data_IF_124383892740
#
_entry.id   IF_124383892740
#
_cell.length_a   1.000
_cell.length_b   1.000
_cell.length_c   1.000
_cell.angle_alpha   90.00
_cell.angle_beta   90.00
_cell.angle_gamma   90.00
#
_symmetry.space_group_name_H-M   'P 1'
#
loop_
_entity.id
_entity.type
_entity.pdbx_description
1 polymer ?
#
# COMPACT_ATOMS: atom_id res chain seq x y z
N UNK A 1 -21.58 14.06 1.93
CA UNK A 1 -20.67 13.26 2.45
C UNK A 1 -19.78 12.46 1.08
N UNK A 2 -18.31 13.18 1.45
CA UNK A 2 -17.77 12.56 -0.16
C UNK A 2 -16.37 11.53 0.97
N UNK A 3 -16.28 10.42 0.96
CA UNK A 3 -15.61 9.69 1.29
C UNK A 3 -15.27 8.86 0.33
N UNK A 4 -14.27 9.58 -0.58
CA UNK A 4 -13.58 8.74 -1.69
C UNK A 4 -12.30 9.97 -2.38
N UNK A 5 -11.43 9.77 -2.32
CA UNK A 5 -10.32 11.13 -2.60
C UNK A 5 -9.01 11.18 -2.01
N UNK A 6 -8.57 9.98 -1.61
CA UNK A 6 -7.13 9.31 -2.17
C UNK A 6 -6.50 10.10 -2.81
N UNK A 7 -5.62 11.11 -2.60
CA UNK A 7 -4.82 12.03 -3.78
C UNK A 7 -4.32 10.96 -4.18
N UNK A 8 -3.71 10.42 -5.61
CA UNK A 8 -3.20 9.38 -6.19
C UNK A 8 -1.61 10.09 -5.62
N UNK A 9 -0.21 9.45 -5.33
CA UNK A 9 0.47 10.36 -5.16
C UNK A 9 1.43 10.07 -6.14
N UNK A 10 1.11 9.86 -7.29
CA UNK A 10 1.59 10.12 -8.74
C UNK A 10 2.53 9.20 -8.88
N UNK A 11 2.85 7.86 -7.63
CA UNK A 11 4.20 6.93 -7.80
C UNK A 11 3.15 5.65 -7.83
N UNK A 12 2.89 5.08 -9.24
CA UNK A 12 2.38 3.55 -9.22
C UNK A 12 2.37 2.37 -8.00
N UNK A 13 3.40 2.48 -8.31
CA UNK A 13 3.86 1.55 -6.70
C UNK A 13 3.19 1.92 -5.64
N UNK A 14 3.15 3.02 -5.04
CA UNK A 14 2.96 3.97 -3.96
C UNK A 14 1.16 3.41 -3.62
N UNK A 15 1.01 3.86 -4.94
CA UNK A 15 -0.64 3.88 -5.17
C UNK A 15 -1.29 2.57 -5.09
N UNK A 16 -0.71 1.97 -5.71
CA UNK A 16 -0.88 -0.01 -5.46
C UNK A 16 -1.09 -0.60 -3.77
N UNK A 17 -0.16 -0.23 -3.47
CA UNK A 17 0.25 -0.42 -1.90
C UNK A 17 -0.69 0.24 -0.91
N UNK A 18 -0.82 1.37 -1.27
CA UNK A 18 -2.23 2.45 -0.41
C UNK A 18 -3.53 1.73 -0.94
N UNK A 19 -4.02 1.11 -2.16
CA UNK A 19 -5.13 0.75 -2.25
C UNK A 19 -4.83 -1.13 -1.87
N UNK A 20 -3.93 -1.78 -1.79
CA UNK A 20 -3.59 -3.12 -1.49
C UNK A 20 -3.91 -2.97 0.58
N UNK A 21 -3.26 -1.86 1.24
CA UNK A 21 -3.43 -1.66 2.41
C UNK A 21 -5.14 -1.33 2.92
N UNK A 22 -5.88 -0.29 2.07
CA UNK A 22 -6.98 -0.18 2.30
C UNK A 22 -8.08 -1.50 2.12
N UNK A 23 -7.43 -2.67 1.27
CA UNK A 23 -8.28 -4.02 1.45
C UNK A 23 -8.06 -4.72 2.33
N UNK A 24 -7.03 -4.78 3.04
CA UNK A 24 -6.17 -5.77 3.86
C UNK A 24 -7.01 -5.30 5.08
N UNK A 25 -6.84 -4.22 5.40
CA UNK A 25 -7.33 -3.61 6.83
C UNK A 25 -9.36 -4.17 6.93
N UNK A 26 -9.97 -4.69 5.93
CA UNK A 26 -11.14 -5.20 5.84
C UNK A 26 -11.42 -6.71 6.32
N UNK A 27 -9.43 -7.84 6.30
CA UNK A 27 -9.33 -9.23 7.01
C UNK A 27 -9.22 -8.82 7.81
N UNK A 28 -9.49 -10.25 8.44
CA UNK A 28 -9.58 -11.23 9.31
C UNK A 28 -7.68 -10.65 10.31
N UNK A 29 -7.41 -10.17 11.44
CA UNK A 29 -6.16 -9.86 11.44
C UNK A 29 -5.31 -10.96 11.22
N UNK A 30 -5.44 -12.20 11.45
CA UNK A 30 -4.31 -13.19 10.92
C UNK A 30 -3.70 -12.96 9.22
N UNK A 31 -4.76 -12.45 8.86
CA UNK A 31 -4.53 -12.26 7.14
C UNK A 31 -3.82 -11.21 6.65
N UNK A 32 -4.81 -9.80 7.02
CA UNK A 32 -3.32 -8.73 7.56
C UNK A 32 -2.31 -8.77 7.55
N UNK A 33 -1.46 -9.55 8.45
CA UNK A 33 0.21 -9.81 8.53
C UNK A 33 0.67 -9.62 7.22
N UNK A 34 0.11 -10.95 6.06
CA UNK A 34 0.44 -11.53 5.31
C UNK A 34 0.55 -9.81 4.18
N UNK A 35 -0.33 -9.29 4.42
CA UNK A 35 -1.15 -8.60 3.57
C UNK A 35 0.27 -6.87 3.58
N UNK A 36 0.61 -6.75 5.00
CA UNK A 36 0.98 -5.89 5.53
C UNK A 36 2.60 -5.69 5.02
N UNK A 37 3.26 -7.13 5.34
CA UNK A 37 4.56 -7.42 4.94
C UNK A 37 4.95 -7.63 3.13
N UNK A 38 4.09 -7.97 2.55
CA UNK A 38 3.62 -7.25 1.11
C UNK A 38 4.17 -5.87 0.70
N UNK A 39 3.49 -4.87 1.30
CA UNK A 39 3.04 -3.93 1.37
C UNK A 39 4.43 -3.31 1.62
N UNK A 40 4.85 -3.61 2.85
CA UNK A 40 6.34 -3.35 3.36
C UNK A 40 7.06 -3.29 2.20
N UNK A 41 7.45 -4.58 2.22
CA UNK A 41 8.73 -5.11 0.71
C UNK A 41 8.68 -4.14 -0.63
N UNK A 42 7.11 -4.33 -0.86
CA UNK A 42 7.19 -3.11 -1.95
C UNK A 42 7.00 -1.75 -2.00
N UNK A 43 7.29 -1.09 -0.65
CA UNK A 43 7.63 0.38 -0.52
C UNK A 43 9.22 0.31 -0.34
N UNK A 44 9.99 -0.55 0.40
CA UNK A 44 11.12 -0.63 0.51
C UNK A 44 11.94 -1.01 -1.16
N UNK A 45 11.38 -1.68 -1.57
CA UNK A 45 12.43 -1.82 -3.21
C UNK A 45 11.93 -0.39 -4.01
N UNK A 46 11.09 0.06 -3.91
CA UNK A 46 10.30 1.32 -4.15
C UNK A 46 11.19 2.65 -3.78
N UNK A 47 11.61 2.68 -2.79
CA UNK A 47 12.56 3.70 -2.01
C UNK A 47 13.70 3.28 -2.80
N UNK A 48 14.66 1.59 -2.32
CA UNK A 48 15.41 1.80 -3.22
C UNK A 48 15.72 1.55 -4.68
N UNK A 49 14.46 2.02 -5.49
CA UNK A 49 14.55 2.30 -7.04
C UNK A 49 14.79 3.89 -6.61
N UNK A 50 14.32 4.60 -5.85
CA UNK A 50 14.81 6.13 -6.06
C UNK A 50 15.56 6.92 -5.24
N UNK A 51 16.48 5.85 -4.83
CA UNK A 51 17.68 5.81 -4.14
C UNK A 51 19.04 6.22 -4.96
N UNK A 52 18.92 5.25 -5.86
CA UNK A 52 19.75 4.95 -7.13
C UNK A 52 19.64 6.09 -8.66
#
# INVERSE_FOLDING_TARGET
MSRDGGEDTGHPAVDAVLRSLANAARLAPAEQIAEYEAAHQVLQETLAGIDR
#
